data_IF_029598823705
#
_entry.id   IF_029598823705
#
_cell.length_a   1.000
_cell.length_b   1.000
_cell.length_c   1.000
_cell.angle_alpha   90.00
_cell.angle_beta   90.00
_cell.angle_gamma   90.00
#
_symmetry.space_group_name_H-M   'P 1'
#
loop_
_entity.id
_entity.type
_entity.pdbx_description
1 polymer ?
#
# COMPACT_ATOMS: atom_id res chain seq x y z
N UNK A 1 -10.13 19.79 42.07
CA UNK A 1 -9.45 20.20 40.84
C UNK A 1 -9.35 19.31 39.45
N UNK A 2 -8.10 18.89 40.01
CA UNK A 2 -7.58 17.70 38.59
C UNK A 2 -8.81 16.93 38.23
N UNK A 3 -9.68 16.12 38.42
CA UNK A 3 -10.73 15.36 38.22
C UNK A 3 -11.68 16.10 37.41
N UNK A 4 -12.10 17.70 38.03
CA UNK A 4 -13.03 18.17 36.29
C UNK A 4 -12.24 18.84 35.20
N UNK A 5 -10.54 18.66 35.56
CA UNK A 5 -10.35 19.43 33.89
C UNK A 5 -9.77 18.06 33.10
N UNK A 6 -9.66 16.71 33.66
CA UNK A 6 -9.45 15.81 32.73
C UNK A 6 -10.99 15.28 32.42
N UNK A 7 -12.12 15.95 32.85
CA UNK A 7 -13.20 15.55 32.58
C UNK A 7 -13.96 16.44 31.18
N UNK A 8 -13.13 18.01 31.08
CA UNK A 8 -13.70 19.11 30.31
C UNK A 8 -12.79 18.68 29.13
N UNK A 9 -11.43 18.38 29.65
CA UNK A 9 -10.24 17.86 28.22
C UNK A 9 -10.67 16.41 27.56
N UNK A 10 -11.53 15.32 28.17
CA UNK A 10 -11.98 14.36 27.41
C UNK A 10 -13.53 14.38 26.56
N UNK A 11 -14.04 15.77 27.51
CA UNK A 11 -15.39 16.09 26.35
C UNK A 11 -14.92 17.11 25.68
N UNK A 12 -14.07 17.60 25.56
CA UNK A 12 -13.75 18.31 24.53
C UNK A 12 -12.33 18.00 23.30
N UNK A 13 -11.86 16.79 23.89
CA UNK A 13 -11.42 15.48 22.92
C UNK A 13 -12.61 14.82 22.34
N UNK A 14 -13.33 14.37 22.97
CA UNK A 14 -14.75 14.09 22.33
C UNK A 14 -15.67 14.71 21.11
N UNK A 15 -15.65 16.02 21.20
CA UNK A 15 -15.96 17.39 20.63
C UNK A 15 -15.31 17.43 19.39
N UNK A 16 -14.02 17.41 19.51
CA UNK A 16 -13.06 17.45 18.38
C UNK A 16 -13.16 16.31 17.05
N UNK A 17 -13.13 15.37 17.91
CA UNK A 17 -13.74 14.11 17.42
C UNK A 17 -15.21 13.75 16.28
N UNK A 18 -16.01 14.30 16.73
CA UNK A 18 -17.62 14.30 16.38
C UNK A 18 -17.82 15.69 15.43
N UNK A 19 -16.72 16.82 14.89
CA UNK A 19 -16.33 17.26 14.01
C UNK A 19 -15.78 16.69 12.92
N UNK A 20 -16.17 15.25 12.41
CA UNK A 20 -15.58 14.96 11.25
C UNK A 20 -16.47 15.50 10.15
N UNK A 21 -16.07 16.81 9.95
CA UNK A 21 -16.21 17.62 8.21
C UNK A 21 -16.44 16.22 7.31
N UNK A 22 -17.92 16.01 7.04
CA UNK A 22 -18.41 15.47 5.91
C UNK A 22 -17.85 15.98 4.81
N UNK A 23 -16.30 15.38 4.57
CA UNK A 23 -15.60 15.87 3.06
C UNK A 23 -16.60 15.57 2.28
N UNK A 24 -16.94 16.61 1.37
CA UNK A 24 -17.74 16.52 0.01
C UNK A 24 -16.23 17.47 -0.80
N UNK A 25 -16.06 16.63 -1.97
CA UNK A 25 -14.93 16.62 -2.43
C UNK A 25 -15.25 18.45 -2.94
N UNK A 26 -14.37 19.18 -3.36
CA UNK A 26 -14.73 20.43 -3.63
C UNK A 26 -14.18 20.41 -5.70
N UNK A 27 -14.38 21.69 -6.29
CA UNK A 27 -14.08 21.58 -7.92
C UNK A 27 -12.82 21.69 -7.63
N UNK A 28 -12.37 22.30 -6.88
CA UNK A 28 -10.90 23.08 -6.87
C UNK A 28 -9.57 21.67 -6.51
N UNK A 29 -10.35 20.62 -5.48
CA UNK A 29 -9.92 19.38 -5.72
C UNK A 29 -9.73 18.88 -6.19
N UNK A 30 -10.58 18.73 -7.60
CA UNK A 30 -10.67 17.48 -8.03
C UNK A 30 -10.25 18.23 -9.42
N UNK A 31 -9.89 19.49 -9.79
CA UNK A 31 -9.19 20.45 -10.47
C UNK A 31 -7.77 20.05 -10.62
N UNK A 32 -7.29 20.21 -8.86
CA UNK A 32 -6.25 19.94 -8.70
C UNK A 32 -5.47 18.79 -8.64
N UNK A 33 -6.29 17.42 -8.75
CA UNK A 33 -5.70 16.13 -9.35
C UNK A 33 -5.46 16.24 -11.08
N UNK A 34 -6.81 16.36 -11.57
CA UNK A 34 -6.36 16.19 -12.62
C UNK A 34 -5.48 17.62 -13.59
N UNK A 35 -5.12 18.56 -13.16
CA UNK A 35 -3.95 19.36 -13.31
C UNK A 35 -2.22 18.47 -13.41
N UNK A 36 -2.14 18.07 -12.07
CA UNK A 36 -0.77 17.18 -11.47
C UNK A 36 -1.12 16.21 -12.58
N UNK A 37 -1.81 15.23 -12.89
CA UNK A 37 -1.96 14.77 -13.68
C UNK A 37 -1.82 14.71 -15.04
N UNK A 38 -2.15 15.96 -15.60
CA UNK A 38 -2.33 16.38 -16.79
C UNK A 38 -0.74 17.10 -17.03
N UNK A 39 -0.04 17.48 -16.02
CA UNK A 39 1.39 18.40 -16.15
C UNK A 39 2.32 16.75 -16.20
N UNK A 40 2.23 15.56 -15.40
CA UNK A 40 2.75 14.72 -15.32
C UNK A 40 2.74 13.82 -16.98
N UNK A 41 1.57 13.63 -17.56
CA UNK A 41 0.89 13.22 -19.04
C UNK A 41 1.37 13.49 -19.79
N UNK A 42 1.21 15.16 -19.48
CA UNK A 42 1.22 16.34 -21.05
C UNK A 42 -0.14 15.96 -21.59
N UNK A 43 -1.14 14.93 -21.05
CA UNK A 43 -2.32 14.40 -21.83
C UNK A 43 -3.37 15.33 -21.38
N UNK A 44 -4.94 15.59 -21.82
CA UNK A 44 -5.96 15.96 -21.07
C UNK A 44 -7.21 14.72 -21.76
N UNK A 45 -7.45 13.57 -21.28
CA UNK A 45 -8.44 13.08 -21.45
C UNK A 45 -9.75 13.81 -20.85
N UNK A 46 -10.97 13.21 -21.72
CA UNK A 46 -12.04 14.50 -21.69
C UNK A 46 -12.50 13.08 -20.61
N UNK A 47 -13.66 13.29 -19.44
CA UNK A 47 -13.83 12.49 -18.17
C UNK A 47 -15.83 13.27 -17.78
N UNK A 48 -16.39 12.21 -17.40
CA UNK A 48 -17.92 12.46 -16.68
C UNK A 48 -17.13 11.87 -14.77
N UNK A 49 -17.56 12.94 -13.92
CA UNK A 49 -17.44 12.69 -12.18
C UNK A 49 -18.66 12.03 -12.41
N UNK A 50 -19.65 10.63 -11.52
CA UNK A 50 -20.76 10.55 -11.52
C UNK A 50 -20.66 10.11 -9.59
N UNK A 51 -21.45 10.06 -8.81
CA UNK A 51 -21.49 10.06 -7.76
C UNK A 51 -22.72 9.14 -7.48
N UNK A 52 -22.79 7.91 -7.36
CA UNK A 52 -23.79 6.67 -7.17
C UNK A 52 -23.57 6.06 -5.83
N UNK A 53 -24.70 6.02 -4.82
CA UNK A 53 -24.57 5.15 -3.76
C UNK A 53 -25.26 3.98 -4.15
N UNK A 54 -25.86 3.47 -4.63
CA UNK A 54 -26.03 2.69 -5.07
C UNK A 54 -24.63 1.73 -6.01
N UNK A 55 -23.88 1.76 -6.18
CA UNK A 55 -22.55 1.29 -7.09
C UNK A 55 -21.95 0.46 -6.24
N UNK A 56 -22.28 -0.97 -6.44
CA UNK A 56 -21.59 -2.29 -5.70
C UNK A 56 -19.82 -1.59 -5.29
N UNK A 57 -18.85 -0.73 -6.02
CA UNK A 57 -18.00 -0.68 -6.30
C UNK A 57 -17.82 0.78 -7.12
N UNK A 58 -16.27 1.37 -6.61
CA UNK A 58 -16.21 2.42 -7.69
C UNK A 58 -15.33 2.42 -8.31
N UNK A 59 -15.94 1.61 -9.47
CA UNK A 59 -15.24 1.57 -11.56
C UNK A 59 -16.65 1.37 -12.27
N UNK A 60 -16.51 2.03 -13.36
CA UNK A 60 -16.64 1.47 -14.36
C UNK A 60 -15.97 3.05 -15.58
N UNK A 61 -15.01 2.77 -15.94
CA UNK A 61 -14.48 3.67 -17.49
C UNK A 61 -14.90 3.07 -18.39
N UNK A 62 -16.13 3.75 -18.83
CA UNK A 62 -16.12 3.39 -20.22
C UNK A 62 -15.93 3.82 -21.45
N UNK A 63 -15.60 3.48 -22.48
CA UNK A 63 -14.95 4.28 -23.51
C UNK A 63 -15.77 3.92 -24.78
N UNK A 64 -16.97 3.93 -24.41
CA UNK A 64 -17.24 3.65 -25.92
C UNK A 64 -17.17 5.03 -26.73
N UNK A 65 -16.67 5.97 -26.73
CA UNK A 65 -17.01 7.04 -27.25
C UNK A 65 -15.18 8.22 -27.39
N UNK A 66 -14.24 7.89 -26.45
CA UNK A 66 -13.52 8.86 -26.24
C UNK A 66 -13.73 9.30 -25.30
N UNK A 67 -14.70 8.98 -24.12
CA UNK A 67 -15.29 9.79 -23.04
C UNK A 67 -15.46 9.42 -22.07
N UNK A 68 -14.28 9.31 -20.69
CA UNK A 68 -14.59 8.57 -19.52
C UNK A 68 -15.51 8.91 -18.97
N UNK A 69 -15.84 7.74 -18.21
CA UNK A 69 -16.95 7.90 -16.96
C UNK A 69 -16.44 7.15 -15.63
N UNK A 70 -16.75 8.14 -14.27
CA UNK A 70 -15.71 7.95 -13.02
C UNK A 70 -16.89 7.80 -12.44
N UNK A 71 -17.30 6.36 -11.75
CA UNK A 71 -18.79 6.10 -10.53
C UNK A 71 -18.02 5.88 -9.30
N UNK A 72 -17.96 6.48 -8.32
CA UNK A 72 -17.59 6.71 -7.07
C UNK A 72 -18.61 6.52 -5.88
N UNK A 73 -18.47 5.48 -5.43
CA UNK A 73 -19.56 5.53 -4.24
C UNK A 73 -19.55 6.60 -3.33
N UNK A 74 -20.62 6.56 -3.12
CA UNK A 74 -20.67 8.33 -1.86
C UNK A 74 -19.83 7.93 -0.39
N UNK A 75 -20.08 6.39 0.03
CA UNK A 75 -19.08 6.51 1.07
C UNK A 75 -17.65 5.87 0.99
N UNK A 76 -17.43 6.19 0.01
CA UNK A 76 -15.87 6.15 -0.63
C UNK A 76 -15.48 7.27 -1.39
N UNK A 77 -16.27 8.48 -1.15
CA UNK A 77 -15.85 9.48 -1.50
C UNK A 77 -14.42 10.36 -1.08
N UNK A 78 -13.61 10.18 -1.27
CA UNK A 78 -12.45 10.92 -1.13
C UNK A 78 -11.37 11.49 -1.80
N UNK A 79 -10.36 12.48 -1.49
CA UNK A 79 -9.77 12.88 -2.40
C UNK A 79 -8.62 11.47 -3.10
N UNK A 80 -7.94 10.61 -2.14
CA UNK A 80 -7.02 9.64 -2.71
C UNK A 80 -8.27 8.27 -3.47
N UNK A 81 -9.18 8.62 -3.36
CA UNK A 81 -10.15 7.27 -4.28
C UNK A 81 -10.30 7.93 -5.68
N UNK A 82 -10.72 9.27 -5.58
CA UNK A 82 -10.90 10.14 -7.02
C UNK A 82 -9.46 9.97 -7.95
N UNK A 83 -8.07 10.20 -6.78
CA UNK A 83 -6.77 10.58 -7.50
C UNK A 83 -6.37 8.76 -8.02
N UNK A 84 -7.05 7.66 -7.35
CA UNK A 84 -6.73 6.63 -7.73
C UNK A 84 -7.77 6.84 -9.23
N UNK A 85 -8.70 6.54 -8.93
CA UNK A 85 -9.63 6.92 -10.49
C UNK A 85 -9.22 7.42 -12.02
N UNK A 86 -9.10 8.88 -11.43
CA UNK A 86 -8.08 9.61 -12.77
C UNK A 86 -7.09 9.55 -13.03
N UNK A 87 -5.83 8.53 -12.10
CA UNK A 87 -4.89 7.66 -12.48
C UNK A 87 -4.87 6.85 -13.48
N UNK A 88 -6.24 6.26 -13.65
CA UNK A 88 -6.08 4.80 -14.69
C UNK A 88 -7.06 5.51 -15.60
N UNK A 89 -7.49 6.75 -15.99
CA UNK A 89 -8.00 7.42 -16.74
C UNK A 89 -6.84 7.98 -17.71
N UNK A 90 -5.79 8.58 -16.67
CA UNK A 90 -4.70 9.39 -17.84
C UNK A 90 -3.64 7.84 -17.99
N UNK A 91 -3.99 7.06 -17.32
CA UNK A 91 -2.98 5.84 -17.95
C UNK A 91 -3.48 5.40 -19.17
N UNK A 92 -4.67 4.79 -19.06
CA UNK A 92 -5.51 4.26 -20.57
C UNK A 92 -5.17 5.65 -21.75
N UNK A 93 -5.28 6.57 -21.34
CA UNK A 93 -5.38 7.89 -22.65
C UNK A 93 -3.82 7.57 -22.84
N UNK A 94 -2.69 7.68 -21.62
CA UNK A 94 -1.48 7.24 -22.49
C UNK A 94 -1.09 5.69 -23.46
N UNK A 95 -2.41 5.11 -22.85
CA UNK A 95 -1.60 3.61 -23.55
C UNK A 95 -2.67 3.68 -24.94
N UNK A 96 -3.57 4.81 -25.23
CA UNK A 96 -4.15 4.58 -26.50
C UNK A 96 -3.74 5.71 -27.42
N UNK A 97 -2.92 6.72 -26.58
CA UNK A 97 -1.88 7.15 -28.15
C UNK A 97 -0.69 6.49 -28.26
N UNK A 98 -0.13 5.86 -27.45
CA UNK A 98 0.65 4.49 -27.95
C UNK A 98 -0.05 3.39 -29.03
N UNK A 99 -1.49 3.41 -29.29
CA UNK A 99 -2.62 1.98 -29.89
C UNK A 99 -1.79 1.03 -28.97
N UNK A 100 -1.94 0.71 -27.93
CA UNK A 100 -1.76 -0.42 -26.92
C UNK A 100 -3.43 -0.32 -26.21
N UNK A 101 -3.68 -1.80 -26.13
CA UNK A 101 -5.02 -1.72 -25.65
C UNK A 101 -4.83 -2.07 -23.90
N UNK A 102 -6.10 -1.35 -23.41
CA UNK A 102 -5.54 -1.54 -21.73
C UNK A 102 -5.03 -3.27 -21.40
N UNK A 103 -5.97 -4.38 -22.02
CA UNK A 103 -6.21 -5.67 -21.82
C UNK A 103 -4.72 -6.25 -22.09
N UNK A 104 -3.84 -5.63 -22.81
CA UNK A 104 -2.40 -6.12 -23.03
C UNK A 104 -1.62 -5.42 -21.86
N UNK A 105 -1.66 -4.85 -20.90
CA UNK A 105 -0.91 -4.29 -19.86
C UNK A 105 -1.39 -4.94 -18.26
N UNK A 106 -0.75 -5.76 -17.41
CA UNK A 106 -1.73 -6.60 -16.55
C UNK A 106 -2.45 -5.56 -15.75
N UNK A 107 -3.37 -6.49 -14.85
CA UNK A 107 -4.20 -5.32 -14.33
C UNK A 107 -3.35 -5.01 -12.96
N UNK A 108 -2.39 -5.82 -12.30
CA UNK A 108 -1.45 -5.52 -11.37
C UNK A 108 -0.53 -4.45 -11.60
N UNK A 109 -0.84 -3.92 -12.46
CA UNK A 109 0.14 -2.87 -13.20
C UNK A 109 -0.57 -1.25 -13.19
N UNK A 110 -1.97 -1.71 -13.66
CA UNK A 110 -2.25 -0.46 -13.69
C UNK A 110 -2.62 -0.35 -12.40
N UNK A 111 -3.72 -1.14 -11.23
CA UNK A 111 -3.57 -0.60 -9.54
C UNK A 111 -2.40 -0.49 -9.34
N UNK A 112 -0.69 -0.85 -9.82
CA UNK A 112 0.14 -0.20 -9.23
C UNK A 112 0.48 1.42 -9.27
N UNK A 113 0.28 1.26 -10.59
CA UNK A 113 -0.07 3.07 -11.36
C UNK A 113 -0.96 3.84 -10.50
N UNK A 114 -2.51 3.73 -10.17
CA UNK A 114 -3.32 4.29 -9.31
C UNK A 114 -2.99 4.07 -8.22
N UNK A 115 -2.54 3.55 -7.61
CA UNK A 115 -1.89 3.09 -6.13
C UNK A 115 -0.80 3.99 -5.72
N UNK A 116 0.07 3.93 -7.01
CA UNK A 116 1.65 5.10 -6.53
C UNK A 116 0.87 6.47 -6.60
N UNK A 117 0.05 6.52 -7.53
CA UNK A 117 -0.55 8.04 -7.58
C UNK A 117 -1.13 8.70 -6.35
N UNK A 118 -2.16 7.87 -5.93
CA UNK A 118 -2.84 7.91 -5.47
C UNK A 118 -2.28 8.51 -3.72
N UNK A 119 -1.44 7.59 -3.66
CA UNK A 119 0.15 7.88 -2.16
C UNK A 119 0.33 9.47 -2.33
N UNK A 120 0.16 10.16 -3.12
CA UNK A 120 0.43 11.83 -2.89
C UNK A 120 -0.58 12.57 -2.50
N UNK A 121 -2.20 12.38 -2.47
CA UNK A 121 -3.22 12.79 -1.57
C UNK A 121 -3.11 11.89 -0.22
N UNK A 122 -2.79 10.83 0.25
CA UNK A 122 -2.85 10.35 1.40
C UNK A 122 -2.12 11.23 2.30
N UNK A 123 -2.50 11.35 3.24
CA UNK A 123 -2.01 12.13 4.56
C UNK A 123 -0.88 11.21 4.88
N UNK A 124 0.54 11.57 4.69
CA UNK A 124 1.07 10.93 4.94
C UNK A 124 2.14 10.33 6.43
N UNK A 125 2.48 8.80 6.43
CA UNK A 125 2.92 8.48 7.46
C UNK A 125 2.61 7.12 8.34
N UNK A 126 2.37 6.82 7.74
CA UNK A 126 1.41 5.19 9.17
C UNK A 126 2.65 4.61 8.27
N UNK A 127 3.88 4.17 9.53
CA UNK A 127 4.28 3.19 9.64
C UNK A 127 3.86 1.87 9.64
N UNK A 128 2.94 1.23 8.53
CA UNK A 128 2.11 0.28 8.65
C UNK A 128 3.12 -0.91 8.99
N UNK A 129 2.84 -1.82 9.84
CA UNK A 129 3.16 -2.86 9.95
C UNK A 129 2.44 -3.59 9.29
N UNK A 130 2.83 -4.23 7.99
CA UNK A 130 2.12 -5.38 7.25
C UNK A 130 1.58 -6.76 7.60
N UNK A 131 0.72 -7.26 7.41
CA UNK A 131 0.69 -8.45 7.87
C UNK A 131 1.17 -9.43 6.89
N UNK A 132 2.01 -10.67 6.82
CA UNK A 132 2.13 -11.81 6.21
C UNK A 132 1.39 -11.98 5.19
N UNK A 133 0.01 -12.05 5.01
CA UNK A 133 -0.57 -12.28 4.02
C UNK A 133 -0.47 -11.21 3.20
N UNK A 134 -0.34 -10.13 3.27
CA UNK A 134 0.26 -9.06 2.59
C UNK A 134 1.60 -8.65 2.59
N UNK A 135 2.13 -9.24 2.82
CA UNK A 135 3.78 -9.33 2.42
C UNK A 135 4.23 -10.34 1.33
N UNK A 136 3.51 -11.46 1.49
CA UNK A 136 3.79 -12.70 0.50
C UNK A 136 2.79 -12.82 -0.07
N UNK A 137 1.59 -11.65 -0.72
CA UNK A 137 0.65 -12.05 -1.63
C UNK A 137 1.33 -11.83 -2.87
N UNK A 138 1.00 -12.97 -3.59
CA UNK A 138 1.71 -12.57 -5.00
C UNK A 138 0.68 -11.96 -6.02
N UNK A 139 0.62 -10.77 -5.85
CA UNK A 139 0.24 -9.91 -6.81
C UNK A 139 0.20 -9.88 -8.15
N UNK A 140 1.40 -10.00 -8.81
CA UNK A 140 2.20 -10.11 -10.26
C UNK A 140 0.98 -11.48 -10.67
N UNK A 141 0.57 -12.21 -10.41
CA UNK A 141 -0.21 -13.76 -11.06
C UNK A 141 -1.66 -12.13 -11.26
N UNK A 142 -2.17 -11.51 -11.06
CA UNK A 142 -3.66 -11.01 -11.82
C UNK A 142 -3.19 -9.98 -12.75
N UNK A 143 -2.97 -10.97 -14.10
CA UNK A 143 -2.82 -10.36 -15.50
C UNK A 143 -4.35 -9.57 -15.53
N UNK A 144 -5.42 -10.02 -15.71
CA UNK A 144 -6.51 -9.88 -15.88
C UNK A 144 -8.04 -9.81 -15.36
N UNK A 145 -7.66 -11.04 -14.11
CA UNK A 145 -8.75 -10.67 -13.11
C UNK A 145 -8.53 -10.24 -11.90
N UNK A 146 -9.48 -9.51 -10.98
CA UNK A 146 -9.28 -9.12 -9.67
C UNK A 146 -9.32 -10.86 -9.03
N UNK A 147 -8.74 -10.83 -7.60
CA UNK A 147 -8.72 -11.80 -6.47
C UNK A 147 -9.94 -11.55 -6.32
N UNK A 148 -10.98 -12.79 -5.64
CA UNK A 148 -12.00 -12.77 -4.98
C UNK A 148 -11.65 -11.67 -3.89
N UNK A 149 -13.22 -11.82 -3.49
CA UNK A 149 -13.56 -10.39 -2.25
C UNK A 149 -12.72 -10.53 -1.01
N UNK A 150 -12.42 -11.88 -0.50
CA UNK A 150 -11.54 -11.97 1.23
C UNK A 150 -10.05 -11.95 0.62
N UNK A 151 -9.57 -11.69 -0.48
CA UNK A 151 -8.02 -11.12 -1.01
C UNK A 151 -7.78 -9.94 -1.61
N UNK A 152 -8.71 -9.46 -1.89
CA UNK A 152 -8.49 -8.04 -2.20
C UNK A 152 -8.20 -6.60 -1.23
N UNK A 153 -8.18 -7.15 -0.34
CA UNK A 153 -7.14 -6.07 0.68
C UNK A 153 -5.95 -6.32 0.46
N UNK A 154 -5.43 -7.98 0.93
CA UNK A 154 -4.09 -7.72 0.81
C UNK A 154 -3.29 -8.05 -0.64
N UNK A 155 -4.42 -7.73 -1.55
CA UNK A 155 -3.77 -7.61 -3.07
C UNK A 155 -3.47 -5.58 -3.19
N UNK A 156 -4.84 -5.22 -3.03
CA UNK A 156 -4.46 -3.24 -2.79
C UNK A 156 -3.43 -3.19 -1.68
N UNK A 157 -3.48 -4.02 -0.08
CA UNK A 157 -2.56 -3.38 0.61
C UNK A 157 -0.79 -4.02 0.13
N UNK A 158 -0.98 -4.96 -0.84
CA UNK A 158 0.53 -5.27 -1.33
C UNK A 158 1.20 -4.64 -2.23
N UNK A 159 0.37 -4.18 -3.54
CA UNK A 159 0.47 -3.34 -4.36
C UNK A 159 0.51 -1.83 -3.38
N UNK A 160 -0.14 -1.04 -3.00
CA UNK A 160 0.02 0.38 -2.00
C UNK A 160 1.88 0.08 -1.44
N UNK A 161 1.50 -0.86 -0.77
CA UNK A 161 3.21 -0.74 -0.06
C UNK A 161 4.33 -1.02 -0.97
N UNK A 162 4.16 -1.59 -1.76
CA UNK A 162 5.18 -1.92 -3.05
C UNK A 162 5.62 -0.65 -3.62
N UNK A 163 4.55 0.12 -3.94
CA UNK A 163 4.73 1.53 -4.78
C UNK A 163 4.95 2.24 -4.13
N UNK A 164 4.65 2.47 -2.80
CA UNK A 164 5.85 3.13 -1.74
C UNK A 164 7.02 2.81 -1.32
N UNK A 165 7.57 1.68 -2.04
CA UNK A 165 8.96 0.98 -1.85
C UNK A 165 9.55 1.64 -3.31
N UNK A 166 8.88 1.79 -4.53
CA UNK A 166 9.36 2.10 -5.61
C UNK A 166 9.15 3.46 -5.68
N UNK A 167 9.00 4.45 -4.75
CA UNK A 167 8.40 5.89 -5.09
C UNK A 167 9.76 6.73 -4.05
N UNK A 168 10.33 5.49 -3.53
CA UNK A 168 11.86 6.23 -2.57
C UNK A 168 12.99 5.66 -3.96
N UNK A 169 12.38 5.21 -4.66
CA UNK A 169 13.54 4.74 -5.62
C UNK A 169 13.70 5.27 -7.54
N UNK A 170 12.18 5.32 -7.61
CA UNK A 170 11.85 5.89 -9.22
C UNK A 170 10.77 7.17 -9.40
N UNK A 171 11.31 7.76 -10.06
CA UNK A 171 10.26 9.28 -10.48
C UNK A 171 8.82 8.46 -10.97
N UNK A 172 7.67 9.05 -10.34
CA UNK A 172 6.50 8.06 -11.09
C UNK A 172 6.17 8.37 -12.75
N UNK A 173 6.21 8.99 -13.23
CA UNK A 173 5.92 9.79 -14.49
C UNK A 173 7.58 9.08 -15.21
N UNK A 174 8.56 9.12 -14.94
CA UNK A 174 9.22 8.62 -15.73
C UNK A 174 9.11 6.74 -15.93
N UNK A 175 8.82 6.64 -15.11
CA UNK A 175 9.24 5.21 -14.57
C UNK A 175 7.70 4.74 -15.45
N UNK A 176 7.09 5.19 -15.26
CA UNK A 176 5.00 4.86 -16.23
C UNK A 176 5.67 5.18 -17.58
N UNK A 177 5.60 6.22 -18.33
CA UNK A 177 6.30 6.74 -19.62
C UNK A 177 7.12 5.55 -20.50
N UNK A 178 8.34 5.08 -19.60
CA UNK A 178 9.51 4.55 -19.97
C UNK A 178 8.84 3.05 -20.20
N UNK A 179 8.19 2.39 -18.69
CA UNK A 179 7.55 1.04 -19.44
C UNK A 179 6.77 1.06 -20.54
N UNK A 180 6.18 1.74 -20.99
CA UNK A 180 5.00 1.59 -21.51
C UNK A 180 5.53 2.08 -22.73
N UNK A 181 7.01 2.79 -22.89
CA UNK A 181 8.01 2.93 -24.26
C UNK A 181 8.41 1.41 -24.38
N UNK A 182 9.05 1.11 -23.60
CA UNK A 182 9.85 -0.07 -23.65
C UNK A 182 9.16 -1.30 -23.86
N UNK A 183 7.22 -1.15 -24.01
CA UNK A 183 6.78 -2.52 -23.88
C UNK A 183 6.59 -2.37 -25.43
N UNK A 184 6.50 -1.23 -25.71
CA UNK A 184 5.86 -1.04 -27.39
C UNK A 184 7.31 -1.60 -28.27
N UNK A 185 8.28 -1.51 -28.09
CA UNK A 185 9.89 -1.85 -28.48
C UNK A 185 9.46 -3.99 -28.00
N UNK A 186 9.40 -4.39 -27.14
CA UNK A 186 9.58 -5.80 -26.38
C UNK A 186 8.36 -6.49 -26.72
N UNK A 187 7.38 -5.77 -26.89
CA UNK A 187 5.98 -6.81 -26.95
C UNK A 187 5.81 -8.00 -25.96
N UNK A 188 6.48 -7.77 -24.75
CA UNK A 188 6.54 -8.70 -24.19
C UNK A 188 6.93 -7.72 -21.88
N UNK A 189 5.61 -7.70 -21.78
CA UNK A 189 5.24 -6.67 -20.32
C UNK A 189 6.72 -6.65 -19.16
N UNK A 190 6.70 -8.46 -18.76
CA UNK A 190 7.65 -8.30 -17.94
C UNK A 190 9.10 -8.26 -18.42
N UNK A 191 9.60 -8.36 -19.73
CA UNK A 191 10.84 -8.18 -20.30
C UNK A 191 11.31 -6.18 -19.86
N UNK A 192 9.99 -5.75 -20.22
CA UNK A 192 10.07 -4.43 -20.19
C UNK A 192 10.01 -3.46 -19.08
N UNK A 193 9.47 -4.34 -17.89
CA UNK A 193 9.80 -3.84 -16.60
C UNK A 193 10.63 -4.17 -16.36
N UNK A 194 11.53 -5.21 -16.54
CA UNK A 194 12.78 -5.65 -16.22
C UNK A 194 14.05 -5.00 -16.94
N UNK A 195 13.57 -4.35 -17.82
CA UNK A 195 14.74 -3.17 -19.01
C UNK A 195 14.74 -1.85 -17.80
N UNK A 196 13.37 -1.70 -17.68
CA UNK A 196 13.17 -0.40 -16.74
C UNK A 196 13.78 -0.56 -15.23
N UNK A 197 13.40 -1.32 -14.81
CA UNK A 197 14.32 -1.63 -13.33
C UNK A 197 15.80 -1.98 -13.45
N UNK A 198 16.43 -1.97 -14.42
CA UNK A 198 17.61 -2.78 -14.75
C UNK A 198 17.75 -4.29 -13.88
N UNK A 199 16.78 -4.46 -13.67
CA UNK A 199 16.29 -5.58 -12.30
C UNK A 199 15.54 -6.53 -12.76
N UNK A 200 15.58 -7.91 -12.43
CA UNK A 200 14.43 -8.83 -12.41
C UNK A 200 13.20 -8.54 -11.39
N UNK A 201 11.79 -8.12 -11.56
CA UNK A 201 11.28 -7.69 -11.15
C UNK A 201 10.92 -8.68 -9.62
N UNK A 202 11.22 -10.17 -10.10
CA UNK A 202 11.02 -10.77 -9.02
C UNK A 202 12.28 -10.67 -7.85
N UNK A 203 13.16 -10.21 -7.94
CA UNK A 203 14.85 -9.64 -7.07
C UNK A 203 13.89 -8.32 -6.34
N UNK A 204 13.53 -7.45 -7.53
CA UNK A 204 12.66 -6.15 -6.55
C UNK A 204 11.90 -6.33 -5.48
N UNK A 205 10.63 -7.38 -5.72
CA UNK A 205 9.86 -7.43 -5.11
C UNK A 205 10.28 -8.29 -3.62
N UNK A 206 11.23 -9.30 -3.76
CA UNK A 206 12.10 -9.75 -3.48
C UNK A 206 12.68 -9.03 -1.97
N UNK A 207 13.42 -7.99 -2.64
CA UNK A 207 14.19 -6.98 -1.62
C UNK A 207 12.97 -5.72 -0.91
N UNK A 208 11.74 -5.94 -1.42
CA UNK A 208 10.76 -5.13 -0.96
C UNK A 208 9.83 -6.06 0.19
N UNK A 209 10.11 -7.08 0.11
CA UNK A 209 9.47 -8.32 1.02
C UNK A 209 10.54 -8.11 2.22
N UNK A 210 11.75 -8.47 1.42
CA UNK A 210 12.94 -8.11 3.19
C UNK A 210 12.69 -7.07 3.85
N UNK A 211 12.74 -5.87 2.93
CA UNK A 211 12.26 -4.76 3.96
C UNK A 211 11.45 -4.79 4.95
N UNK A 212 9.85 -5.32 4.15
CA UNK A 212 8.64 -5.29 5.10
C UNK A 212 9.06 -6.23 6.25
N UNK A 213 9.83 -7.37 6.11
CA UNK A 213 10.49 -8.07 7.41
C UNK A 213 11.13 -7.77 8.18
N UNK A 214 11.72 -6.81 7.83
CA UNK A 214 13.08 -5.74 9.06
C UNK A 214 12.15 -5.72 10.47
N UNK A 215 11.12 -5.37 10.51
CA UNK A 215 10.23 -5.07 11.64
C UNK A 215 10.47 -6.58 13.02
N UNK A 216 10.22 -7.64 11.72
CA UNK A 216 9.68 -9.08 12.40
C UNK A 216 10.79 -9.49 12.83
N UNK A 217 11.82 -9.63 12.37
CA UNK A 217 13.69 -9.91 12.38
C UNK A 217 14.48 -9.04 13.51
N UNK A 218 13.63 -7.74 14.03
CA UNK A 218 14.46 -7.30 15.05
C UNK A 218 12.94 -7.31 15.88
N UNK A 219 11.63 -7.57 16.42
CA UNK A 219 11.61 -8.06 17.05
C UNK A 219 11.92 -9.59 17.89
N UNK A 220 12.25 -10.90 16.33
CA UNK A 220 12.76 -11.78 16.77
C UNK A 220 13.70 -12.05 17.68
N UNK A 221 15.03 -11.17 17.30
CA UNK A 221 16.07 -10.80 17.69
C UNK A 221 16.10 -10.16 19.46
N UNK A 222 14.98 -9.67 19.43
CA UNK A 222 14.52 -8.74 20.49
C UNK A 222 14.38 -9.87 22.11
N UNK A 223 13.08 -10.47 21.41
CA UNK A 223 12.86 -11.61 22.01
C UNK A 223 13.67 -12.98 22.45
N UNK A 224 14.39 -13.21 20.80
CA UNK A 224 15.99 -14.06 21.58
C UNK A 224 16.84 -13.86 22.48
N UNK A 225 17.36 -12.24 22.53
CA UNK A 225 18.01 -11.79 23.47
C UNK A 225 17.15 -12.01 24.86
N UNK A 226 15.97 -11.73 25.13
CA UNK A 226 15.71 -11.77 26.35
C UNK A 226 15.54 -13.07 27.10
N UNK A 227 15.12 -14.39 25.33
CA UNK A 227 15.03 -15.92 26.12
C UNK A 227 16.41 -15.96 27.03
N UNK A 228 17.40 -15.49 26.01
CA UNK A 228 19.19 -15.84 26.38
C UNK A 228 19.36 -15.39 27.97
N UNK A 229 18.56 -14.02 27.99
CA UNK A 229 19.13 -13.49 29.28
C UNK A 229 18.13 -14.36 30.57
N UNK A 230 17.34 -15.04 30.21
CA UNK A 230 15.83 -15.41 31.21
C UNK A 230 17.00 -17.12 31.69
N UNK A 231 17.12 -17.77 30.28
CA UNK A 231 17.77 -18.95 30.37
C UNK A 231 19.34 -18.76 31.02
N UNK A 232 20.12 -17.89 30.92
CA UNK A 232 21.27 -17.57 31.23
C UNK A 232 21.55 -17.33 32.46
N UNK A 233 20.50 -16.74 32.92
CA UNK A 233 20.30 -16.36 34.67
C UNK A 233 19.76 -17.48 35.55
N UNK A 234 18.81 -18.06 35.44
CA UNK A 234 18.59 -19.66 35.68
C UNK A 234 19.63 -20.41 36.10
N UNK A 235 20.47 -20.77 35.33
CA UNK A 235 22.06 -21.71 35.65
C UNK A 235 22.39 -21.11 36.73
N UNK A 236 22.68 -20.07 36.99
CA UNK A 236 23.67 -19.41 38.26
C UNK A 236 23.21 -20.30 39.93
N UNK A 237 21.92 -19.81 40.28
CA UNK A 237 20.71 -20.31 41.16
C UNK A 237 21.03 -21.62 41.68
N UNK A 238 21.17 -22.44 40.66
CA UNK A 238 21.53 -23.90 40.97
C UNK A 238 22.31 -24.63 41.17
N UNK A 239 23.65 -23.93 40.91
CA UNK A 239 25.11 -24.38 41.20
C UNK A 239 24.99 -24.40 42.01
N UNK A 240 24.80 -23.27 43.09
CA UNK A 240 25.00 -22.75 44.37
C UNK A 240 24.42 -23.85 45.53
N UNK A 241 23.33 -24.78 45.04
CA UNK A 241 23.21 -25.74 46.11
C UNK A 241 23.92 -26.88 45.72
N UNK A 242 24.82 -26.82 46.56
CA UNK A 242 25.87 -27.92 47.00
C UNK A 242 25.19 -28.69 47.97
N UNK A 243 24.40 -29.56 47.31
CA UNK A 243 24.11 -30.76 48.36
C UNK A 243 25.26 -31.14 49.89
N UNK A 244 25.14 -30.39 51.00
CA UNK A 244 26.21 -31.12 51.66
C UNK A 244 25.23 -31.94 52.92
N UNK A 245 25.44 -33.38 52.52
CA UNK A 245 25.00 -34.55 53.35
C UNK A 245 25.98 -34.70 54.51
N UNK A 246 25.27 -34.00 55.18
CA UNK A 246 25.84 -34.33 56.44
C UNK A 246 25.34 -35.64 56.99
N UNK A 247 25.85 -36.28 56.78
CA UNK A 247 25.56 -37.95 57.31
C UNK A 247 25.63 -37.66 58.68
N UNK A 248 24.36 -37.94 59.33
CA UNK A 248 23.79 -38.35 60.87
C UNK A 248 24.97 -38.96 61.38
N UNK A 249 26.06 -39.03 62.23
CA UNK A 249 26.99 -39.61 62.73
C UNK A 249 25.65 -40.27 64.01
N UNK A 250 25.71 -41.62 63.62
CA UNK A 250 24.95 -42.60 64.55
C UNK A 250 26.36 -42.48 65.88
N UNK A 251 26.06 -41.70 67.10
CA UNK A 251 26.43 -42.11 68.33
C UNK A 251 25.98 -43.05 69.01
N UNK A 252 26.69 -44.32 69.44
CA UNK A 252 25.98 -45.40 70.27
C UNK A 252 24.98 -45.30 71.22
#
# INVERSE_FOLDING_TARGET
MKRKFAFLTIVFLFFFNCFAIEADLTSEEISAVYKELQNLFHLSPSYSLVIDENAEHSHSVDNDTGYYKIVIRKDELGLPILAHELAHIFFFELLATKNIKPEEIPLWYHELVALWFQQHFQKSGSYRILDFNTIFFPFLQYQSNYPQSKKLDAFYGALDSFAEYLSKRYEFQDFVVETVDTYIQLKDFTAAVNEVFEENIDNLISSWRIHKLIPYLLFLAIVGFFMYLALGRGDKHWRELEFDPKIPKSEE
#
